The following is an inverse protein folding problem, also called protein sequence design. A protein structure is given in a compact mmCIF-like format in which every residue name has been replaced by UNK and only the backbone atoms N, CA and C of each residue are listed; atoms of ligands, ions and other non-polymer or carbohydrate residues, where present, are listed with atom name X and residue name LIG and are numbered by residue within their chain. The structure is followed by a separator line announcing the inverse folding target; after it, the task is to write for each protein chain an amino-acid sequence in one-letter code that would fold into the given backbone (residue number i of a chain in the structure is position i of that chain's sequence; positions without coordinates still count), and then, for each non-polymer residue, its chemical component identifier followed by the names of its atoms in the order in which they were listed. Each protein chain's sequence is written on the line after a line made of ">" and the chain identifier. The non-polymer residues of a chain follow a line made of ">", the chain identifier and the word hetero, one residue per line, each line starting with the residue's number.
data_IF_759523612109
#
_entry.id   IF_759523612109
#
_cell.length_a   1.000
_cell.length_b   1.000
_cell.length_c   1.000
_cell.angle_alpha   90.00
_cell.angle_beta   90.00
_cell.angle_gamma   90.00
#
_symmetry.space_group_name_H-M   'P 1'
#
loop_
_entity.id
_entity.type
_entity.pdbx_description
1 polymer ?
#
# COMPACT_ATOMS: atom_id res chain seq x y z
N UNK A 1 3.96 -17.46 1.76
CA UNK A 1 4.51 -16.76 1.80
C UNK A 1 5.31 -16.46 -0.16
N UNK A 2 5.66 -17.67 -0.02
CA UNK A 2 5.91 -17.97 -1.70
C UNK A 2 4.86 -17.66 -3.05
N UNK A 3 3.59 -17.54 -2.50
CA UNK A 3 2.69 -17.01 -3.71
C UNK A 3 2.58 -15.60 -3.07
N UNK A 4 2.62 -14.91 -2.52
CA UNK A 4 2.77 -13.67 -1.77
C UNK A 4 4.02 -12.80 -2.85
N UNK A 5 5.38 -13.85 -2.86
CA UNK A 5 6.34 -13.40 -3.35
C UNK A 5 6.08 -13.09 -4.88
N UNK A 6 5.73 -14.52 -5.18
CA UNK A 6 5.59 -14.45 -6.87
C UNK A 6 4.44 -12.91 -7.34
N UNK A 7 3.78 -13.29 -6.05
CA UNK A 7 2.82 -11.50 -6.73
C UNK A 7 3.08 -10.07 -7.30
N UNK A 8 3.95 -10.03 -5.63
CA UNK A 8 5.09 -9.06 -5.23
C UNK A 8 6.03 -8.65 -6.93
N UNK A 9 6.74 -9.98 -6.96
CA UNK A 9 7.28 -9.83 -8.29
C UNK A 9 7.16 -9.11 -9.61
N UNK A 10 5.46 -9.54 -9.82
CA UNK A 10 4.72 -9.39 -11.20
C UNK A 10 4.63 -8.10 -11.04
N UNK A 11 4.52 -7.05 -9.92
CA UNK A 11 4.23 -5.60 -9.84
C UNK A 11 5.47 -4.91 -10.57
N UNK A 12 6.35 -5.32 -10.35
CA UNK A 12 7.67 -4.83 -10.78
C UNK A 12 7.78 -4.48 -12.70
N UNK A 13 6.32 -2.93 -12.88
CA UNK A 13 6.00 -2.89 -14.40
C UNK A 13 7.11 -1.24 -14.12
N UNK A 14 7.49 -0.66 -14.86
CA UNK A 14 7.72 0.40 -15.34
C UNK A 14 7.05 0.90 -15.98
N UNK A 15 6.14 0.79 -16.81
CA UNK A 15 4.68 1.43 -17.69
C UNK A 15 3.62 1.22 -16.67
N UNK A 16 3.51 1.22 -15.61
CA UNK A 16 2.40 0.95 -14.34
C UNK A 16 1.62 1.71 -14.52
N UNK A 17 0.06 1.89 -15.05
CA UNK A 17 -0.58 3.02 -14.39
C UNK A 17 -0.68 3.82 -12.66
N UNK A 18 -1.30 5.08 -12.59
CA UNK A 18 -1.40 5.01 -11.15
C UNK A 18 -2.41 3.95 -10.34
N UNK A 19 -3.47 3.62 -11.36
CA UNK A 19 -4.18 2.91 -10.32
C UNK A 19 -3.36 1.64 -10.00
N UNK A 20 -2.94 1.00 -11.08
CA UNK A 20 -2.17 0.03 -11.09
C UNK A 20 -1.16 -0.30 -10.30
N UNK A 21 -0.75 0.99 -9.85
CA UNK A 21 0.54 0.94 -8.58
C UNK A 21 0.03 1.22 -7.45
N UNK A 22 -1.37 1.67 -7.12
CA UNK A 22 -1.88 1.82 -5.99
C UNK A 22 -2.48 0.26 -5.83
N UNK A 23 -3.13 -0.19 -6.65
CA UNK A 23 -3.76 -1.67 -6.38
C UNK A 23 -2.44 -2.53 -5.98
N UNK A 24 -1.10 -2.50 -6.59
CA UNK A 24 0.10 -3.12 -6.06
C UNK A 24 0.40 -2.70 -5.02
N UNK A 25 0.34 -1.57 -3.67
CA UNK A 25 0.65 -1.41 -3.26
C UNK A 25 -0.47 -1.43 -1.79
N UNK A 26 -1.53 -1.42 -2.23
CA UNK A 26 -2.49 -2.28 -1.15
C UNK A 26 -2.94 -3.61 -1.39
N UNK A 27 -2.38 -4.28 -2.40
CA UNK A 27 -2.33 -5.99 -2.43
C UNK A 27 -1.09 -6.63 -1.57
N UNK A 28 0.02 -5.92 -1.75
CA UNK A 28 1.37 -6.70 -1.63
C UNK A 28 1.60 -5.80 0.62
N UNK A 29 1.10 -4.39 0.71
CA UNK A 29 0.66 -4.54 2.05
C UNK A 29 -0.45 -5.65 2.78
N UNK A 30 -1.58 -5.87 2.28
CA UNK A 30 -2.07 -6.55 3.12
C UNK A 30 -1.76 -8.30 3.22
N UNK A 31 -1.34 -8.61 1.94
CA UNK A 31 -0.90 -9.38 1.91
C UNK A 31 0.22 -9.99 2.75
N UNK A 32 1.25 -8.81 2.62
CA UNK A 32 2.33 -8.69 3.81
C UNK A 32 1.86 -9.87 5.21
N UNK A 33 0.77 -8.08 5.52
CA UNK A 33 0.46 -8.12 6.94
C UNK A 33 -0.16 -9.18 7.24
N UNK A 34 -0.80 -10.18 6.73
CA UNK A 34 -1.52 -11.51 6.48
C UNK A 34 -0.61 -12.71 6.86
N UNK A 35 0.32 -12.62 6.32
CA UNK A 35 1.41 -13.57 6.50
C UNK A 35 1.94 -13.67 7.89
N UNK A 36 2.66 -12.00 8.11
CA UNK A 36 3.48 -11.32 9.08
C UNK A 36 2.55 -10.55 10.25
N UNK A 37 1.66 -11.00 11.17
CA UNK A 37 0.77 -10.22 12.35
C UNK A 37 1.17 -8.76 12.30
N UNK A 38 0.59 -7.66 12.55
CA UNK A 38 1.07 -6.67 12.86
C UNK A 38 1.72 -5.94 13.87
N UNK A 39 3.14 -6.61 14.30
CA UNK A 39 3.85 -6.38 15.34
C UNK A 39 4.78 -5.30 14.89
N UNK A 40 5.60 -4.46 16.37
CA UNK A 40 6.92 -3.86 16.20
C UNK A 40 7.37 -4.00 15.04
N UNK A 41 7.46 -3.03 13.89
CA UNK A 41 8.71 -2.90 12.56
C UNK A 41 7.80 -3.53 11.38
N UNK A 42 6.47 -4.65 11.69
CA UNK A 42 6.27 -5.19 10.77
C UNK A 42 4.97 -4.05 9.74
N UNK A 43 4.59 -3.01 10.18
CA UNK A 43 3.64 -1.47 9.83
C UNK A 43 4.94 -1.19 9.18
N UNK A 44 6.37 -0.78 9.70
CA UNK A 44 6.80 0.13 8.68
C UNK A 44 7.58 -1.12 7.49
N UNK A 45 7.82 -2.18 7.49
CA UNK A 45 8.42 -3.16 6.50
C UNK A 45 7.07 -3.24 5.35
N UNK A 46 6.12 -3.24 5.99
CA UNK A 46 4.94 -3.64 4.87
C UNK A 46 4.77 -2.16 4.30
N UNK A 47 4.85 -1.03 4.68
CA UNK A 47 4.77 0.37 4.02
C UNK A 47 5.67 0.33 2.94
N UNK A 48 7.32 -0.08 3.40
CA UNK A 48 8.27 0.15 2.54
C UNK A 48 8.07 -1.05 1.29
N UNK A 49 7.83 -2.14 1.91
CA UNK A 49 7.49 -3.34 0.09
C UNK A 49 6.44 -2.21 -0.82
N UNK A 50 5.72 -2.38 0.02
CA UNK A 50 4.80 -1.89 -0.77
C UNK A 50 4.70 -0.35 -1.90
N UNK A 51 6.11 0.09 -1.35
CA UNK A 51 6.29 1.43 -2.06
C UNK A 51 6.96 1.05 -3.31
N UNK A 52 7.64 -0.25 -2.93
CA UNK A 52 8.95 -0.47 -4.06
C UNK A 52 8.42 -0.48 -5.75
N UNK A 53 6.99 -1.27 -5.75
CA UNK A 53 6.35 -1.12 -7.36
C UNK A 53 5.95 0.14 -7.29
N UNK A 54 5.71 1.16 -6.74
CA UNK A 54 5.17 2.20 -6.92
C UNK A 54 6.29 3.16 -7.21
N UNK A 55 7.46 3.32 -6.61
CA UNK A 55 8.95 3.74 -7.20
C UNK A 55 9.54 3.39 -8.70
N UNK A 56 9.63 1.65 -8.35
CA UNK A 56 9.77 1.31 -9.86
C UNK A 56 8.97 1.99 -10.95
N UNK A 57 7.53 2.46 -11.17
CA UNK A 57 6.74 2.62 -11.78
C UNK A 57 7.34 4.34 -12.04
N UNK A 58 8.33 4.76 -11.15
CA UNK A 58 8.71 6.25 -11.30
C UNK A 58 7.35 6.93 -10.59
N UNK A 59 6.78 7.18 -9.60
CA UNK A 59 5.56 7.58 -8.90
C UNK A 59 6.12 7.66 -7.53
N UNK A 60 6.01 8.98 -6.84
CA UNK A 60 6.57 9.29 -5.77
C UNK A 60 5.88 8.34 -4.57
N UNK A 61 6.73 8.23 -3.72
CA UNK A 61 6.10 6.90 -2.31
C UNK A 61 4.78 7.38 -2.28
N UNK A 62 4.02 6.78 -1.67
CA UNK A 62 2.79 6.80 -0.61
C UNK A 62 2.78 6.49 0.41
N UNK A 63 2.44 7.97 1.28
CA UNK A 63 2.78 7.95 2.49
C UNK A 63 1.50 8.12 3.27
N UNK A 64 1.43 7.30 4.19
CA UNK A 64 0.45 7.04 5.01
C UNK A 64 0.78 8.25 6.77
N UNK A 65 -0.20 9.24 6.48
CA UNK A 65 -0.06 10.21 7.33
C UNK A 65 -0.46 10.04 8.45
N UNK A 66 0.44 10.31 9.60
CA UNK A 66 0.02 10.34 11.19
C UNK A 66 -1.26 10.62 11.52
N UNK A 67 -2.00 11.43 11.07
CA UNK A 67 -3.30 11.67 11.47
C UNK A 67 -4.26 10.65 10.96
N UNK A 68 -4.07 9.78 10.01
CA UNK A 68 -4.62 8.79 9.21
C UNK A 68 -4.40 7.54 9.41
N UNK A 69 -3.87 7.53 10.72
CA UNK A 69 -3.50 6.38 11.28
C UNK A 69 -4.62 5.43 11.98
N UNK A 70 -5.80 5.92 12.21
CA UNK A 70 -7.31 5.18 12.82
C UNK A 70 -7.27 4.64 11.97
N UNK A 71 -7.73 5.56 10.68
CA UNK A 71 -8.04 5.35 9.40
C UNK A 71 -7.83 4.30 8.71
N UNK A 72 -6.33 4.13 8.88
CA UNK A 72 -5.30 3.10 8.22
C UNK A 72 -5.85 1.79 9.06
N UNK A 73 -5.56 1.10 10.45
CA UNK A 73 -5.74 0.56 11.15
C UNK A 73 -7.09 0.18 10.67
N UNK A 74 -8.39 0.62 10.76
CA UNK A 74 -9.40 0.43 10.51
C UNK A 74 -9.84 -0.14 9.19
N UNK A 75 -8.91 0.11 8.12
CA UNK A 75 -9.01 -0.36 6.84
C UNK A 75 -8.39 -1.82 6.78
N UNK A 76 -7.33 -1.99 7.55
CA UNK A 76 -6.44 -3.02 7.96
C UNK A 76 -7.61 -4.14 8.26
N UNK A 77 -7.99 -3.53 9.53
CA UNK A 77 -9.04 -4.46 10.28
C UNK A 77 -9.82 -5.24 9.29
N UNK A 78 -10.65 -4.62 8.63
CA UNK A 78 -12.16 -4.63 8.04
C UNK A 78 -11.58 -5.90 6.79
N UNK A 79 -10.40 -5.69 6.07
CA UNK A 79 -9.72 -6.20 5.25
C UNK A 79 -9.99 -8.53 5.76
N UNK A 80 -9.04 -7.74 7.53
CA UNK A 80 -8.47 -8.82 8.06
C UNK A 80 -9.28 -10.08 8.65
N UNK A 81 -10.61 -9.19 8.57
CA UNK A 81 -11.72 -9.83 9.77
C UNK A 81 -12.84 -10.34 8.42
N UNK A 82 -12.45 -11.82 7.77
CA UNK A 82 -12.67 -12.45 7.17
C UNK A 82 -13.12 -11.73 5.30
N UNK A 83 -13.18 -10.25 5.64
CA UNK A 83 -14.05 -9.71 4.31
C UNK A 83 -12.48 -9.70 3.50
N UNK A 84 -12.38 -10.96 2.38
CA UNK A 84 -11.23 -10.69 1.11
C UNK A 84 -11.42 -9.51 0.10
N UNK A 85 -12.07 -8.61 0.54
CA UNK A 85 -12.61 -7.27 -0.35
C UNK A 85 -11.07 -6.51 0.07
N UNK A 86 -10.38 -5.99 -0.83
CA UNK A 86 -9.86 -5.13 -1.06
C UNK A 86 -10.19 -3.72 -1.36
N UNK A 87 -11.79 -3.63 -1.21
CA UNK A 87 -11.75 -2.17 -1.87
C UNK A 87 -11.68 -1.14 -0.69
N UNK A 88 -12.10 -1.42 0.63
CA UNK A 88 -12.11 -0.28 1.75
C UNK A 88 -10.42 0.05 1.78
N UNK A 89 -9.58 -0.96 1.62
CA UNK A 89 -7.98 -0.54 1.87
C UNK A 89 -7.60 -0.17 0.70
N UNK A 90 -7.87 -0.57 -0.63
CA UNK A 90 -7.47 0.57 -1.60
C UNK A 90 -8.09 1.77 -1.60
N UNK A 91 -9.14 2.13 -1.15
CA UNK A 91 -9.90 3.15 -1.05
C UNK A 91 -9.27 4.26 -0.25
N UNK A 92 -8.13 3.71 0.89
CA UNK A 92 -7.35 4.34 1.83
C UNK A 92 -6.37 5.09 1.24
N UNK A 93 -5.95 3.99 0.74
CA UNK A 93 -4.73 3.92 -0.42
C UNK A 93 -4.65 5.08 -1.06
N UNK A 94 -5.75 4.79 -1.90
CA UNK A 94 -5.77 6.31 -2.94
C UNK A 94 -6.35 7.50 -2.43
N UNK A 95 -7.02 7.87 -1.03
CA UNK A 95 -6.73 8.81 -0.65
C UNK A 95 -5.46 9.31 -0.09
N UNK A 96 -4.52 8.13 0.45
CA UNK A 96 -3.03 8.83 0.65
C UNK A 96 -2.29 8.79 -0.23
N UNK A 97 -2.67 8.65 -1.99
CA UNK A 97 -2.32 8.58 -2.73
C UNK A 97 -2.11 10.32 -3.26
N UNK A 98 -3.61 10.86 -3.11
CA UNK A 98 -3.49 12.01 -3.36
C UNK A 98 -3.20 13.05 -2.72
N UNK A 99 -3.31 12.58 -1.23
CA UNK A 99 -2.12 13.57 0.11
C UNK A 99 -0.87 13.79 -0.69
N UNK A 100 -0.04 12.70 -1.35
CA UNK A 100 1.24 12.39 -1.45
C UNK A 100 1.40 13.62 -3.00
N UNK A 101 0.32 13.78 -3.35
CA UNK A 101 0.41 14.35 -5.03
C UNK A 101 0.43 15.97 -4.77
N UNK A 102 -0.50 16.07 -3.83
CA UNK A 102 -0.68 17.67 -3.07
C UNK A 102 0.59 18.40 -2.14
N UNK A 103 1.16 17.14 -1.48
CA UNK A 103 2.32 17.73 -0.83
C UNK A 103 3.89 17.82 -1.97
N UNK A 104 3.97 17.06 -3.20
CA UNK A 104 4.76 17.29 -4.05
C UNK A 104 4.12 18.49 -5.13
N UNK A 105 3.21 18.62 -5.37
CA UNK A 105 2.78 19.91 -5.89
C UNK A 105 2.90 21.46 -5.23
N UNK A 106 2.89 21.11 -3.49
CA UNK A 106 3.17 22.05 -2.86
C UNK A 106 4.72 22.91 -2.98
N UNK A 107 5.58 21.69 -3.12
CA UNK A 107 6.99 21.16 -3.21
C UNK A 107 7.89 21.55 -4.37
N UNK A 108 7.08 22.20 -5.34
CA UNK A 108 7.19 22.48 -6.58
C UNK A 108 7.36 24.48 -6.70
#
# INVERSE_FOLDING_TARGET
>A
MKAWLDEFNGFYRAEATEDEAIDAYARTHVGFTSIHPFYDGNGRLARLLSNLPVLFAGYPPIVIPVESRQDYLQALWDYERGNTDLSAFKSFVRTCWQTTLDLVAEAR
#
